data_IF_214506075107
#
_entry.id   IF_214506075107
#
_cell.length_a   1.000
_cell.length_b   1.000
_cell.length_c   1.000
_cell.angle_alpha   90.00
_cell.angle_beta   90.00
_cell.angle_gamma   90.00
#
_symmetry.space_group_name_H-M   'P 1'
#
loop_
_entity.id
_entity.type
_entity.pdbx_description
1 polymer ?
#
# COMPACT_ATOMS: atom_id res chain seq x y z
N UNK A 1 3.95 -21.49 25.68
CA UNK A 1 3.30 -19.78 26.53
C UNK A 1 3.92 -19.08 25.77
N UNK A 2 2.16 -18.33 25.21
CA UNK A 2 2.92 -17.45 24.05
C UNK A 2 2.71 -16.15 24.86
N UNK A 3 3.51 -15.46 24.83
CA UNK A 3 3.43 -13.76 25.51
C UNK A 3 2.46 -13.30 24.64
N UNK A 4 1.33 -12.55 25.22
CA UNK A 4 0.41 -11.80 24.63
C UNK A 4 1.16 -10.31 24.79
N UNK A 5 1.25 -9.34 24.13
CA UNK A 5 1.81 -8.18 23.88
C UNK A 5 0.65 -7.05 25.05
N UNK A 6 0.62 -6.59 26.00
CA UNK A 6 -0.07 -6.05 26.83
C UNK A 6 0.42 -4.92 26.13
N UNK A 7 -1.55 -4.02 26.65
CA UNK A 7 -1.48 -2.64 26.29
C UNK A 7 -1.65 -1.86 27.66
N UNK A 8 -0.86 -0.92 27.93
CA UNK A 8 -1.72 0.40 28.87
C UNK A 8 -2.57 0.96 28.48
N UNK A 9 -3.15 1.23 29.52
CA UNK A 9 -4.91 1.69 29.43
C UNK A 9 -4.62 2.66 30.44
N UNK A 10 -4.80 4.17 30.11
CA UNK A 10 -4.83 5.23 30.94
C UNK A 10 -6.44 5.53 30.82
N UNK A 11 -7.13 6.04 31.86
CA UNK A 11 -8.42 6.48 31.39
C UNK A 11 -8.56 7.79 32.21
N UNK A 12 -8.59 8.85 31.30
CA UNK A 12 -8.69 10.21 31.76
C UNK A 12 -9.87 10.24 32.87
N UNK A 13 -9.71 11.19 33.47
CA UNK A 13 -10.85 11.89 34.43
C UNK A 13 -11.67 12.47 33.41
N UNK A 14 -11.56 12.98 32.33
CA UNK A 14 -12.49 13.20 31.59
C UNK A 14 -13.24 12.52 30.51
N UNK A 15 -13.24 11.11 30.83
CA UNK A 15 -14.36 9.69 29.92
C UNK A 15 -15.07 10.23 30.40
N UNK A 16 -16.12 9.96 29.38
CA UNK A 16 -16.15 9.55 28.02
C UNK A 16 -15.93 10.64 26.96
N UNK A 17 -15.47 11.71 27.58
CA UNK A 17 -15.74 12.97 26.54
C UNK A 17 -14.43 12.95 26.13
N UNK A 18 -12.81 12.38 26.82
CA UNK A 18 -11.83 12.38 26.34
C UNK A 18 -11.04 10.43 25.88
N UNK A 19 -10.73 10.26 24.64
CA UNK A 19 -10.89 9.25 24.28
C UNK A 19 -9.26 8.75 25.47
N UNK A 20 -9.53 7.13 26.26
CA UNK A 20 -8.20 6.70 26.60
C UNK A 20 -6.89 6.83 26.10
N UNK A 21 -6.21 6.70 26.97
CA UNK A 21 -4.57 7.03 26.10
C UNK A 21 -4.08 5.22 26.57
N UNK A 22 -4.45 4.85 25.10
CA UNK A 22 -3.43 3.46 24.84
C UNK A 22 -2.03 3.65 24.22
N UNK A 23 -1.24 2.55 24.85
CA UNK A 23 0.11 2.18 24.33
C UNK A 23 -0.04 0.89 24.25
N UNK A 24 0.91 0.26 23.19
CA UNK A 24 1.82 -0.80 23.78
C UNK A 24 3.03 -0.28 24.56
N UNK A 25 3.15 -1.20 25.54
CA UNK A 25 4.17 -1.87 27.07
C UNK A 25 5.25 -2.74 25.90
N UNK A 26 5.19 -3.62 25.16
CA UNK A 26 6.17 -4.35 23.47
C UNK A 26 6.43 -3.52 22.72
N UNK A 27 7.65 -4.25 22.27
CA UNK A 27 7.78 -3.40 21.24
C UNK A 27 7.36 -4.19 19.64
N UNK A 28 6.68 -2.96 19.30
CA UNK A 28 5.64 -3.79 18.05
C UNK A 28 6.78 -3.20 17.07
N UNK A 29 7.15 -4.10 15.79
CA UNK A 29 7.58 -2.85 14.45
C UNK A 29 6.00 -2.82 13.75
N UNK A 30 5.42 -2.16 13.68
CA UNK A 30 4.11 -1.49 12.89
C UNK A 30 4.51 -0.17 12.07
N UNK A 31 3.68 0.12 11.49
CA UNK A 31 3.46 1.39 11.01
C UNK A 31 2.53 2.60 11.59
N UNK A 32 1.75 2.29 12.42
CA UNK A 32 1.22 3.20 12.94
C UNK A 32 1.34 2.99 14.58
N UNK A 33 2.62 2.17 14.87
CA UNK A 33 2.85 1.70 16.48
C UNK A 33 4.54 2.35 16.12
N UNK A 34 4.77 3.51 17.28
CA UNK A 34 6.18 3.91 17.60
C UNK A 34 6.66 2.69 17.95
N UNK A 35 8.00 2.49 17.37
CA UNK A 35 8.60 1.34 17.91
C UNK A 35 9.29 1.33 19.04
N UNK A 36 9.66 3.09 19.51
CA UNK A 36 10.22 3.64 20.67
C UNK A 36 9.34 3.56 21.80
N UNK A 37 7.65 4.30 21.72
CA UNK A 37 7.35 4.61 22.63
C UNK A 37 6.28 3.72 22.61
N UNK A 38 5.82 3.05 21.79
CA UNK A 38 4.52 1.81 21.47
C UNK A 38 2.89 2.89 22.03
N UNK A 39 2.78 4.69 21.51
CA UNK A 39 1.99 4.79 20.97
C UNK A 39 1.53 5.17 19.29
N UNK A 40 0.23 4.47 19.58
CA UNK A 40 -0.73 4.16 18.81
C UNK A 40 -1.90 5.79 17.89
N UNK A 41 -0.91 5.29 16.58
CA UNK A 41 -1.62 6.29 15.36
C UNK A 41 -3.17 5.58 15.10
N UNK A 42 -4.32 5.93 15.96
CA UNK A 42 -5.92 5.48 15.43
C UNK A 42 -5.87 6.85 16.11
N UNK A 43 -7.32 7.18 14.89
CA UNK A 43 -8.17 8.06 14.24
C UNK A 43 -8.94 8.04 15.75
N UNK A 44 -9.91 7.06 16.26
CA UNK A 44 -10.50 7.24 17.14
C UNK A 44 -9.69 7.34 18.41
N UNK A 45 -8.86 7.27 18.88
CA UNK A 45 -8.05 7.26 19.86
C UNK A 45 -7.40 8.85 20.01
N UNK A 46 -8.08 9.68 19.02
CA UNK A 46 -7.87 11.01 19.21
C UNK A 46 -8.80 11.94 18.38
N UNK A 47 -8.70 12.62 17.27
CA UNK A 47 -9.67 13.27 16.90
C UNK A 47 -11.06 12.64 16.36
N UNK A 48 -11.24 11.48 16.07
CA UNK A 48 -12.05 10.74 15.72
C UNK A 48 -12.72 10.06 16.82
N UNK A 49 -12.24 10.08 18.51
CA UNK A 49 -13.13 9.81 19.81
C UNK A 49 -14.76 10.76 19.68
N UNK A 50 -15.65 9.82 20.07
CA UNK A 50 -16.71 10.27 20.68
C UNK A 50 -17.20 9.54 21.69
N UNK A 51 -17.88 10.32 22.85
CA UNK A 51 -18.81 9.50 23.95
C UNK A 51 -19.37 8.30 24.01
N UNK A 52 -19.96 8.33 22.43
CA UNK A 52 -20.69 6.50 22.63
C UNK A 52 -19.96 5.58 21.57
N UNK A 53 -18.49 5.80 22.07
CA UNK A 53 -17.55 4.93 21.81
C UNK A 53 -16.86 4.09 22.95
N UNK A 54 -16.43 2.99 23.52
CA UNK A 54 -16.12 2.67 24.41
C UNK A 54 -14.35 1.79 24.33
N UNK A 55 -14.08 1.86 25.26
CA UNK A 55 -12.69 0.65 25.39
C UNK A 55 -13.10 -0.50 24.37
N UNK A 56 -14.04 -1.31 24.21
CA UNK A 56 -14.02 -2.31 23.59
C UNK A 56 -13.79 -2.07 21.83
N UNK A 57 -14.66 -1.31 21.39
CA UNK A 57 -14.48 -0.51 20.13
C UNK A 57 -13.09 -0.04 19.68
N UNK A 58 -12.81 0.64 20.76
CA UNK A 58 -11.47 1.10 20.47
C UNK A 58 -9.92 -0.42 20.55
N UNK A 59 -10.04 -1.46 20.86
CA UNK A 59 -9.36 -2.29 21.12
C UNK A 59 -9.78 -3.18 20.08
N UNK A 60 -10.87 -3.18 19.36
CA UNK A 60 -11.24 -4.01 18.02
C UNK A 60 -10.82 -3.02 16.94
N UNK A 61 -11.16 -1.80 17.13
CA UNK A 61 -10.23 -1.15 16.02
C UNK A 61 -8.74 -1.53 16.19
N UNK A 62 -7.91 -1.58 17.01
CA UNK A 62 -6.58 -1.37 17.28
C UNK A 62 -5.88 -2.69 16.69
N UNK A 63 -7.05 -3.83 16.93
CA UNK A 63 -7.11 -5.28 16.24
C UNK A 63 -7.39 -5.20 14.83
N UNK A 64 -7.73 -4.40 14.33
CA UNK A 64 -7.65 -4.17 12.64
C UNK A 64 -7.31 -3.29 12.00
N UNK A 65 -6.49 -2.53 13.25
CA UNK A 65 -5.14 -1.65 12.47
C UNK A 65 -3.77 -2.99 12.20
N UNK A 66 -3.69 -3.57 13.42
CA UNK A 66 -2.93 -4.77 13.45
C UNK A 66 -2.37 -5.58 11.96
N UNK A 67 -3.93 -6.01 11.72
CA UNK A 67 -4.33 -6.92 10.92
C UNK A 67 -4.28 -6.17 9.26
N UNK A 68 -4.51 -4.80 9.25
CA UNK A 68 -4.73 -3.84 7.86
C UNK A 68 -3.88 -2.66 8.36
N UNK A 69 -2.56 -2.27 8.27
CA UNK A 69 -1.49 -1.26 8.52
C UNK A 69 -2.20 -0.52 7.47
N UNK A 70 -2.02 1.32 8.40
CA UNK A 70 -2.69 2.25 6.98
C UNK A 70 -0.96 2.96 7.22
N UNK A 71 0.20 2.91 6.03
CA UNK A 71 0.95 2.94 5.75
C UNK A 71 1.22 4.39 5.64
N UNK A 72 -0.29 5.27 4.89
CA UNK A 72 0.07 6.44 4.57
C UNK A 72 -0.11 7.50 5.93
N UNK A 73 -0.95 7.21 7.06
CA UNK A 73 -0.99 8.05 8.05
C UNK A 73 -0.20 7.41 9.03
N UNK A 74 1.61 7.21 9.13
CA UNK A 74 2.19 6.55 9.41
C UNK A 74 2.55 7.22 11.44
N UNK A 75 2.56 6.52 12.15
CA UNK A 75 3.34 6.66 13.51
C UNK A 75 4.96 6.75 13.88
N UNK A 76 5.14 5.45 12.67
CA UNK A 76 6.66 5.32 12.27
C UNK A 76 7.25 5.62 11.03
N UNK A 77 7.50 6.69 10.65
CA UNK A 77 7.60 6.42 9.02
C UNK A 77 8.96 5.70 8.62
N UNK A 78 9.97 4.84 9.47
CA UNK A 78 10.90 4.22 8.66
C UNK A 78 10.28 3.02 8.33
N UNK A 79 9.39 2.50 9.40
CA UNK A 79 8.93 1.32 9.31
C UNK A 79 7.60 1.36 8.47
N UNK A 80 6.77 2.79 8.21
CA UNK A 80 5.79 2.75 6.96
C UNK A 80 6.66 2.58 5.87
N UNK A 81 7.92 3.48 5.32
CA UNK A 81 8.87 3.15 3.80
C UNK A 81 8.94 1.80 3.95
N UNK A 82 9.71 0.97 4.90
CA UNK A 82 9.73 -0.43 4.96
C UNK A 82 8.74 -1.23 4.63
N UNK A 83 7.25 -1.18 4.85
CA UNK A 83 6.22 -1.78 4.39
C UNK A 83 6.08 -1.58 2.92
N UNK A 84 6.48 -0.13 2.60
CA UNK A 84 5.86 -0.01 1.01
C UNK A 84 6.89 -0.54 0.20
N UNK A 85 8.36 -0.39 0.52
CA UNK A 85 9.35 -0.58 -0.53
C UNK A 85 9.98 -1.82 -0.49
N UNK A 86 9.93 -2.17 0.92
CA UNK A 86 10.15 -3.64 1.41
C UNK A 86 9.65 -4.32 2.11
N UNK A 87 8.40 -5.16 1.10
CA UNK A 87 7.25 -5.63 2.32
C UNK A 87 7.88 -7.11 2.78
N UNK A 88 8.54 -7.63 1.94
CA UNK A 88 9.21 -9.05 2.04
C UNK A 88 10.00 -8.97 3.78
N UNK A 89 11.16 -8.29 3.49
CA UNK A 89 11.85 -7.33 4.25
C UNK A 89 11.16 -7.08 5.62
N UNK A 90 10.34 -5.98 5.33
CA UNK A 90 9.22 -6.10 6.96
C UNK A 90 8.45 -7.09 7.27
N UNK A 91 8.17 -7.82 6.92
CA UNK A 91 7.75 -9.06 6.95
C UNK A 91 8.66 -9.84 7.83
N UNK A 92 9.85 -10.02 7.67
CA UNK A 92 10.73 -10.39 8.13
C UNK A 92 11.21 -9.92 9.67
N UNK A 93 11.68 -8.70 9.79
CA UNK A 93 11.81 -7.95 10.88
C UNK A 93 10.50 -7.77 11.54
N UNK A 94 9.21 -7.83 11.36
CA UNK A 94 8.16 -7.56 12.44
C UNK A 94 7.91 -9.49 12.85
N UNK A 95 8.49 -10.32 12.04
CA UNK A 95 8.39 -11.51 12.93
C UNK A 95 9.72 -11.74 13.74
N UNK A 96 10.77 -10.76 13.58
CA UNK A 96 11.86 -10.97 14.59
C UNK A 96 11.78 -10.69 15.46
N UNK A 97 10.94 -9.35 15.55
CA UNK A 97 10.20 -8.55 16.79
C UNK A 97 9.61 -9.38 17.93
N UNK A 98 8.79 -9.79 17.06
CA UNK A 98 7.11 -10.52 17.49
C UNK A 98 8.33 -11.73 18.30
N UNK A 99 9.00 -12.58 17.94
CA UNK A 99 9.95 -13.73 18.51
C UNK A 99 10.67 -12.75 19.57
N UNK A 100 11.33 -11.71 19.53
CA UNK A 100 12.36 -11.34 20.70
C UNK A 100 11.66 -10.47 21.11
N UNK A 101 10.81 -9.90 21.60
CA UNK A 101 9.86 -8.86 22.18
C UNK A 101 8.68 -9.52 22.87
N UNK A 102 7.97 -9.99 22.29
CA UNK A 102 6.59 -10.96 22.33
C UNK A 102 6.60 -12.46 22.83
N UNK A 103 7.60 -13.11 22.25
CA UNK A 103 8.18 -13.97 22.95
C UNK A 103 7.02 -15.34 21.98
N UNK A 104 7.14 -14.68 20.91
CA UNK A 104 6.20 -15.40 19.46
C UNK A 104 6.85 -16.84 19.31
N UNK A 105 6.29 -17.85 19.04
CA UNK A 105 7.57 -19.05 18.52
C UNK A 105 8.25 -18.83 17.20
N UNK A 106 9.46 -19.14 16.95
CA UNK A 106 9.75 -19.29 15.61
C UNK A 106 8.91 -19.69 15.03
N UNK A 107 8.75 -19.31 13.55
CA UNK A 107 7.83 -19.94 12.29
C UNK A 107 8.92 -20.19 11.16
N UNK A 108 9.14 -21.45 10.43
CA UNK A 108 9.40 -21.18 9.06
C UNK A 108 8.64 -20.43 8.11
N UNK A 109 8.41 -19.54 7.86
CA UNK A 109 7.66 -18.52 6.96
C UNK A 109 8.52 -18.18 5.41
N UNK A 110 7.99 -18.57 4.52
CA UNK A 110 8.41 -17.96 3.84
C UNK A 110 7.35 -16.86 3.08
N UNK A 111 8.79 -15.84 3.29
CA UNK A 111 8.82 -14.45 3.13
C UNK A 111 8.35 -14.23 1.26
N UNK A 112 8.92 -14.64 0.57
CA UNK A 112 8.97 -14.52 -0.64
C UNK A 112 7.40 -13.91 -1.17
N UNK A 113 6.03 -14.58 -0.51
CA UNK A 113 4.63 -14.43 -0.88
C UNK A 113 4.41 -12.77 -0.80
N UNK A 114 5.43 -12.46 0.58
CA UNK A 114 4.99 -11.10 0.52
C UNK A 114 6.04 -10.13 -0.53
N UNK A 115 6.54 -10.94 -1.34
CA UNK A 115 7.48 -9.86 -2.46
C UNK A 115 6.48 -9.25 -3.17
N UNK A 116 6.45 -8.01 -3.43
CA UNK A 116 5.70 -7.60 -4.39
C UNK A 116 5.94 -7.94 -5.77
N UNK A 117 5.18 -8.18 -6.91
CA UNK A 117 5.30 -8.45 -8.29
C UNK A 117 6.34 -7.78 -8.47
N UNK A 118 7.16 -8.36 -8.96
CA UNK A 118 8.50 -6.92 -9.96
C UNK A 118 7.53 -6.24 -10.55
N UNK A 119 7.13 -4.83 -10.30
CA UNK A 119 6.95 -3.77 -10.84
C UNK A 119 7.64 -3.21 -11.86
N UNK A 120 9.32 -3.87 -11.82
CA UNK A 120 10.54 -3.81 -12.59
C UNK A 120 9.13 -4.20 -14.09
N UNK A 121 8.55 -3.36 -14.88
CA UNK A 121 7.44 -3.99 -16.17
C UNK A 121 8.93 -5.00 -16.41
N UNK A 122 8.60 -6.29 -16.62
CA UNK A 122 9.20 -7.08 -17.45
C UNK A 122 9.53 -6.07 -18.57
N UNK A 123 10.72 -6.43 -19.16
CA UNK A 123 11.37 -5.24 -20.25
C UNK A 123 10.86 -6.81 -20.97
N UNK A 124 9.73 -7.34 -21.54
CA UNK A 124 8.97 -7.99 -22.46
C UNK A 124 9.74 -6.67 -23.25
N UNK A 125 10.19 -7.11 -24.28
CA UNK A 125 10.67 -6.22 -25.34
C UNK A 125 9.57 -5.66 -25.79
N UNK A 126 8.93 -4.48 -25.46
CA UNK A 126 7.54 -4.00 -26.07
C UNK A 126 7.58 -4.03 -27.71
N UNK A 127 6.95 -4.75 -28.70
CA UNK A 127 7.09 -4.80 -30.18
C UNK A 127 6.59 -3.79 -30.37
N UNK A 128 7.01 -2.73 -30.44
CA UNK A 128 6.40 -1.30 -30.59
C UNK A 128 5.84 -1.70 -32.04
N UNK A 129 6.20 -2.54 -33.20
CA UNK A 129 5.60 -2.63 -34.55
C UNK A 129 5.90 -1.58 -35.59
N UNK A 130 6.84 -0.66 -35.07
CA UNK A 130 7.40 0.63 -36.30
C UNK A 130 6.67 1.83 -35.46
N UNK A 131 5.63 1.95 -34.30
CA UNK A 131 5.37 2.94 -34.02
C UNK A 131 6.32 3.76 -32.99
N UNK A 132 5.98 5.20 -33.20
CA UNK A 132 7.22 5.67 -31.88
C UNK A 132 7.18 5.40 -30.50
N UNK A 133 8.20 5.05 -29.75
CA UNK A 133 7.83 4.83 -28.16
C UNK A 133 7.34 5.94 -27.72
N UNK A 134 7.21 7.53 -28.03
CA UNK A 134 7.12 8.13 -27.33
C UNK A 134 5.12 8.84 -27.25
N UNK A 135 5.06 8.29 -28.95
CA UNK A 135 3.48 8.45 -29.05
C UNK A 135 2.79 7.24 -28.11
N UNK A 136 3.45 6.30 -27.89
CA UNK A 136 2.82 5.09 -27.40
C UNK A 136 2.96 5.48 -25.58
N UNK A 137 3.65 6.05 -25.19
CA UNK A 137 4.21 6.20 -23.37
C UNK A 137 3.16 7.60 -22.99
N UNK A 138 2.77 8.41 -24.17
CA UNK A 138 1.91 9.42 -23.86
C UNK A 138 0.37 8.19 -23.25
N UNK A 139 0.23 7.35 -24.36
CA UNK A 139 -1.06 6.48 -23.66
C UNK A 139 -0.80 5.54 -22.10
N UNK A 140 0.56 5.14 -22.04
CA UNK A 140 1.03 4.39 -20.78
C UNK A 140 1.27 5.57 -19.79
N UNK A 141 1.61 6.71 -19.82
CA UNK A 141 1.35 7.63 -18.63
C UNK A 141 -0.27 7.80 -18.20
N UNK A 142 -0.76 7.25 -19.34
CA UNK A 142 -2.31 7.54 -18.43
C UNK A 142 -2.58 6.09 -18.04
N UNK A 143 -1.70 5.18 -17.55
CA UNK A 143 -1.99 4.34 -16.94
C UNK A 143 -2.23 3.32 -18.00
N UNK A 144 -2.31 3.21 -19.10
CA UNK A 144 -2.62 1.90 -20.24
C UNK A 144 -1.21 0.94 -20.33
N UNK A 145 -1.62 -0.29 -20.33
CA UNK A 145 -0.21 -1.29 -20.78
C UNK A 145 0.66 -1.09 -21.98
N UNK A 146 1.57 -1.01 -22.55
CA UNK A 146 2.29 -0.38 -23.40
C UNK A 146 1.96 -1.51 -24.82
N UNK A 147 1.87 -2.66 -24.40
CA UNK A 147 1.44 -3.75 -25.54
C UNK A 147 -0.14 -3.67 -26.17
N UNK A 148 -1.48 -3.09 -24.75
CA UNK A 148 -2.34 -2.89 -25.29
C UNK A 148 -2.36 -1.37 -25.97
N UNK A 149 -1.64 -0.38 -25.69
CA UNK A 149 -1.86 0.70 -26.62
C UNK A 149 -0.91 0.57 -28.10
N UNK A 150 -0.22 -0.45 -28.05
CA UNK A 150 -0.27 -0.77 -29.57
C UNK A 150 -0.75 -1.75 -30.38
N UNK A 151 -1.86 -2.70 -29.98
CA UNK A 151 -2.79 -3.32 -30.57
C UNK A 151 -4.07 -2.59 -30.79
N UNK A 152 -4.20 -1.73 -29.63
CA UNK A 152 -5.25 -0.60 -30.10
C UNK A 152 -4.95 0.27 -31.06
N UNK A 153 -3.84 1.05 -31.26
CA UNK A 153 -3.14 1.49 -32.55
C UNK A 153 -3.38 0.58 -33.73
N UNK A 154 -2.94 -0.41 -33.84
CA UNK A 154 -3.31 -1.32 -35.17
C UNK A 154 -4.66 -1.73 -35.46
N UNK A 155 -5.66 -1.64 -34.44
CA UNK A 155 -6.82 -1.80 -34.84
C UNK A 155 -7.32 -0.92 -35.20
N UNK A 156 -7.25 0.33 -34.52
CA UNK A 156 -7.76 1.77 -35.11
C UNK A 156 -7.22 2.34 -36.40
N UNK A 157 -6.28 1.70 -36.92
CA UNK A 157 -5.52 1.94 -38.12
C UNK A 157 -4.47 3.10 -37.97
N UNK A 158 -3.91 3.56 -37.06
CA UNK A 158 -2.83 4.21 -36.55
C UNK A 158 -1.73 4.34 -37.55
N UNK A 159 -1.58 5.46 -38.14
CA UNK A 159 -0.55 5.72 -39.19
C UNK A 159 1.16 5.60 -38.19
N UNK A 160 1.97 4.41 -38.51
CA UNK A 160 3.39 4.68 -37.78
C UNK A 160 4.33 6.09 -38.60
N UNK A 161 4.09 6.50 -39.60
CA UNK A 161 4.99 7.89 -39.38
C UNK A 161 6.48 7.62 -39.65
N UNK A 162 6.51 6.13 -40.43
CA UNK A 162 8.20 5.63 -40.30
C UNK A 162 8.63 5.91 -39.05
N UNK A 163 8.28 5.74 -37.92
CA UNK A 163 8.46 5.76 -36.26
C UNK A 163 8.75 6.94 -35.57
N UNK A 164 8.64 7.64 -36.80
CA UNK A 164 8.38 9.42 -36.10
C UNK A 164 7.43 9.33 -35.07
N UNK A 165 7.92 10.57 -34.23
CA UNK A 165 6.46 11.00 -33.08
C UNK A 165 5.71 12.18 -33.78
N UNK A 166 5.07 12.01 -33.62
CA UNK A 166 4.00 13.22 -34.18
C UNK A 166 2.17 13.30 -33.09
N UNK A 167 1.73 14.64 -33.70
CA UNK A 167 0.60 14.72 -32.69
C UNK A 167 -0.77 14.17 -33.49
N UNK A 168 -1.46 13.00 -32.40
CA UNK A 168 -2.73 12.74 -32.87
C UNK A 168 -4.01 13.78 -32.87
N UNK A 169 -4.46 12.98 -34.31
CA UNK A 169 -5.99 13.81 -33.95
C UNK A 169 -6.82 13.49 -33.02
N UNK A 170 -7.43 14.41 -32.62
CA UNK A 170 -8.23 14.63 -31.74
C UNK A 170 -9.47 13.29 -31.77
N UNK A 171 -9.63 12.96 -33.16
CA UNK A 171 -10.88 11.77 -33.22
C UNK A 171 -10.05 10.27 -32.98
N UNK A 172 -9.18 10.53 -33.24
CA UNK A 172 -8.19 9.16 -32.83
C UNK A 172 -7.89 8.61 -31.38
N UNK A 173 -7.86 9.80 -30.61
CA UNK A 173 -7.51 9.75 -28.95
C UNK A 173 -8.99 9.16 -28.17
N UNK A 174 -9.84 9.37 -29.08
CA UNK A 174 -11.03 8.70 -28.70
C UNK A 174 -11.37 7.35 -28.61
N UNK A 175 -10.85 7.20 -30.11
CA UNK A 175 -11.19 5.68 -30.73
C UNK A 175 -10.44 4.92 -29.77
N UNK A 176 -9.01 5.36 -29.82
CA UNK A 176 -8.05 4.54 -28.77
C UNK A 176 -8.85 4.21 -27.63
N UNK A 177 -9.08 5.42 -27.08
CA UNK A 177 -9.46 5.12 -25.37
C UNK A 177 -10.38 4.54 -25.07
N UNK A 178 -11.21 4.54 -25.92
CA UNK A 178 -12.63 3.98 -26.01
C UNK A 178 -11.99 2.50 -26.06
N UNK A 179 -11.21 2.10 -26.97
CA UNK A 179 -10.93 0.57 -27.14
C UNK A 179 -10.09 -0.10 -26.01
N UNK A 180 -8.97 0.93 -25.57
CA UNK A 180 -8.36 0.63 -24.42
C UNK A 180 -9.07 0.56 -23.17
N UNK A 181 -10.12 1.00 -22.91
CA UNK A 181 -11.39 0.81 -21.88
C UNK A 181 -12.29 -0.62 -21.92
N UNK A 182 -12.32 -0.84 -23.04
CA UNK A 182 -13.08 -2.26 -23.71
C UNK A 182 -14.20 -1.77 -24.29
N UNK A 183 -14.48 -0.48 -24.32
CA UNK A 183 -15.73 -0.21 -25.20
C UNK A 183 -15.76 -0.35 -26.50
N UNK A 184 -16.46 -1.37 -27.35
CA UNK A 184 -16.53 -2.03 -28.51
C UNK A 184 -17.57 -1.29 -29.18
#
# INVERSE_FOLDING_TARGET
MVKCCPVDIQIPDSYPFKPPVIKFDTKVYHPNISSQTGAICLDILGTGWSPVQTIKSALISLRMLLEVPNPKDPQDAEVAKMSLEYPEQFARTAHEWAVQYAGAPRQNIDYSQFRKPDTKPKQTSVDYKGYNKDLVDRFVNMGFGAQAVVDAFIFVGIDRNGGEDYELEEAYMGDITARLLGEN
#
